data_IF_014023441326
#
_entry.id   IF_014023441326
#
_cell.length_a   1.000
_cell.length_b   1.000
_cell.length_c   1.000
_cell.angle_alpha   90.00
_cell.angle_beta   90.00
_cell.angle_gamma   90.00
#
_symmetry.space_group_name_H-M   'P 1'
#
loop_
_entity.id
_entity.type
_entity.pdbx_description
1 polymer ?
#
# COMPACT_ATOMS: atom_id res chain seq x y z
N UNK A 1 -9.81 -4.99 -24.13
CA UNK A 1 -8.82 -3.99 -23.43
C UNK A 1 -7.90 -4.62 -22.54
N UNK A 2 -6.64 -4.97 -22.42
CA UNK A 2 -6.61 -5.38 -21.24
C UNK A 2 -5.28 -4.55 -20.64
N UNK A 3 -5.85 -4.07 -19.46
CA UNK A 3 -4.94 -3.37 -19.08
C UNK A 3 -4.14 -4.01 -18.42
N UNK A 4 -2.98 -4.18 -18.58
CA UNK A 4 -1.56 -4.80 -17.91
C UNK A 4 -0.26 -3.98 -17.56
N UNK A 5 -0.11 -4.01 -16.53
CA UNK A 5 1.13 -3.56 -15.55
C UNK A 5 1.87 -2.07 -15.91
N UNK A 6 1.32 -0.95 -15.00
CA UNK A 6 2.39 -0.02 -14.69
C UNK A 6 3.85 -0.83 -14.44
N UNK A 7 4.58 -0.64 -14.87
CA UNK A 7 5.68 -0.69 -14.85
C UNK A 7 6.09 -0.40 -13.37
N UNK A 8 6.27 -1.19 -12.53
CA UNK A 8 6.89 -0.88 -11.03
C UNK A 8 8.02 0.08 -11.27
N UNK A 9 8.60 0.86 -10.66
CA UNK A 9 9.69 1.94 -10.91
C UNK A 9 10.80 0.96 -10.33
N UNK A 10 11.77 0.87 -10.61
CA UNK A 10 12.97 0.35 -10.32
C UNK A 10 13.61 0.32 -8.36
N UNK A 11 12.75 1.12 -8.10
CA UNK A 11 12.62 1.24 -6.12
C UNK A 11 11.60 1.70 -5.83
N UNK A 12 10.66 0.69 -6.13
CA UNK A 12 9.52 0.98 -5.28
C UNK A 12 9.11 0.00 -4.76
N UNK A 13 8.26 0.11 -3.51
CA UNK A 13 8.74 -0.76 -2.22
C UNK A 13 6.96 -1.64 -2.42
N UNK A 14 6.90 -2.31 -2.10
CA UNK A 14 5.34 -2.96 -2.03
C UNK A 14 4.99 -3.56 -0.42
N UNK A 15 3.97 -2.90 -0.22
CA UNK A 15 3.36 -3.34 1.15
C UNK A 15 1.60 -3.87 1.15
N UNK A 16 1.61 -4.97 1.80
CA UNK A 16 0.15 -5.93 1.90
C UNK A 16 -0.25 -5.04 3.14
N UNK A 17 -1.72 -4.40 2.68
CA UNK A 17 -2.50 -4.18 3.46
C UNK A 17 -3.45 -5.20 4.32
N UNK A 18 -3.30 -5.27 5.59
CA UNK A 18 -4.43 -6.51 5.74
C UNK A 18 -5.50 -5.43 6.50
N UNK A 19 -6.90 -6.38 6.44
CA UNK A 19 -7.13 -5.79 7.11
C UNK A 19 -8.44 -6.73 7.98
N UNK A 20 -9.62 -6.33 9.07
CA UNK A 20 -9.58 -6.94 10.14
C UNK A 20 -10.82 -7.88 9.41
N UNK A 21 -10.99 -7.81 8.40
CA UNK A 21 -11.95 -8.41 7.53
C UNK A 21 -11.68 -9.47 6.88
N UNK A 22 -10.56 -10.01 7.07
CA UNK A 22 -9.55 -10.73 5.96
C UNK A 22 -8.85 -10.52 4.73
N UNK A 23 -9.68 -9.24 4.63
CA UNK A 23 -9.31 -8.82 3.00
C UNK A 23 -7.50 -8.17 2.89
N UNK A 24 -7.01 -8.42 1.91
CA UNK A 24 -5.73 -7.98 2.00
C UNK A 24 -5.49 -6.85 0.67
N UNK A 25 -5.57 -5.81 0.67
CA UNK A 25 -4.83 -4.91 -0.44
C UNK A 25 -3.14 -4.74 -0.61
N UNK A 26 -2.86 -4.23 -1.85
CA UNK A 26 -1.36 -3.57 -1.67
C UNK A 26 -1.57 -2.29 -2.09
N UNK A 27 -0.72 -1.56 -1.33
CA UNK A 27 0.08 -0.50 -1.60
C UNK A 27 2.12 -0.45 -2.38
N UNK A 28 1.54 0.24 -3.16
CA UNK A 28 3.16 1.20 -3.87
C UNK A 28 3.83 1.98 -3.22
N UNK A 29 4.71 2.35 -2.62
CA UNK A 29 5.68 3.36 -1.93
C UNK A 29 6.58 3.69 -3.44
N UNK A 30 6.97 4.62 -3.80
CA UNK A 30 8.06 4.80 -5.17
C UNK A 30 9.12 5.64 -4.13
N UNK A 31 8.33 6.17 -3.11
CA UNK A 31 9.94 6.90 -2.26
C UNK A 31 10.37 5.65 -0.90
N UNK A 32 11.49 5.52 -1.38
CA UNK A 32 12.35 4.85 -0.52
C UNK A 32 12.36 5.24 0.91
N UNK A 33 12.49 6.18 1.35
CA UNK A 33 12.42 7.27 2.80
C UNK A 33 11.47 6.87 3.38
N UNK A 34 9.87 7.32 2.59
CA UNK A 34 8.90 7.08 3.14
C UNK A 34 8.43 5.52 3.29
N UNK A 35 9.41 4.42 2.30
CA UNK A 35 8.86 3.55 2.58
C UNK A 35 9.64 2.50 3.96
N UNK A 36 10.99 3.10 4.47
CA UNK A 36 11.20 2.50 4.92
C UNK A 36 11.14 3.28 6.52
N UNK A 37 10.04 4.12 6.82
CA UNK A 37 9.46 4.65 7.72
C UNK A 37 7.73 4.19 7.73
N UNK A 38 7.95 3.55 8.92
CA UNK A 38 6.62 2.63 9.54
C UNK A 38 5.35 4.15 9.95
N UNK A 39 5.60 4.98 10.41
CA UNK A 39 4.76 5.87 10.37
C UNK A 39 4.29 6.79 9.39
N UNK A 40 5.31 7.07 7.93
CA UNK A 40 4.76 7.32 7.08
C UNK A 40 4.18 6.00 5.82
N UNK A 41 4.66 4.87 5.90
CA UNK A 41 3.81 4.10 5.44
C UNK A 41 2.33 4.06 5.99
N UNK A 42 2.08 4.08 7.49
CA UNK A 42 0.32 4.05 7.78
C UNK A 42 -0.47 5.22 7.75
N UNK A 43 0.48 6.03 7.42
CA UNK A 43 -0.36 7.47 7.09
C UNK A 43 -0.84 7.17 5.73
N UNK A 44 0.50 7.10 4.30
CA UNK A 44 0.01 6.83 2.94
C UNK A 44 -0.98 6.00 3.22
N UNK A 45 -1.23 4.49 3.25
CA UNK A 45 -2.22 3.40 3.72
C UNK A 45 -3.66 4.20 4.01
N UNK A 46 -3.83 5.05 4.99
CA UNK A 46 -5.07 5.79 5.37
C UNK A 46 -5.70 6.93 4.42
N UNK A 47 -4.58 7.70 3.89
CA UNK A 47 -4.90 8.80 2.90
C UNK A 47 -5.23 8.31 1.39
N UNK A 48 -4.41 6.83 1.12
CA UNK A 48 -5.23 5.86 0.07
C UNK A 48 -6.04 5.61 -0.09
N UNK A 49 -6.81 5.41 1.57
CA UNK A 49 -8.31 4.79 1.94
C UNK A 49 -8.85 5.71 2.07
N UNK A 50 -8.64 6.95 2.20
CA UNK A 50 -9.74 8.34 2.15
C UNK A 50 -9.81 8.41 0.77
N UNK A 51 -8.48 8.64 -0.45
CA UNK A 51 -8.97 9.08 -1.36
C UNK A 51 -9.77 7.66 -2.12
N UNK A 52 -10.05 6.55 -1.46
CA UNK A 52 -10.75 5.86 -2.19
C UNK A 52 -10.07 4.40 -3.01
N UNK A 53 -8.73 4.66 -3.10
CA UNK A 53 -7.87 3.53 -3.44
C UNK A 53 -7.49 2.77 -2.81
N UNK A 54 -7.37 2.50 -2.00
CA UNK A 54 -7.46 1.34 -1.05
C UNK A 54 -8.66 1.28 -0.26
N UNK A 55 -9.60 0.17 0.09
CA UNK A 55 -10.74 -0.34 0.66
C UNK A 55 -10.99 0.03 1.68
N UNK A 56 -12.01 0.39 1.91
CA UNK A 56 -12.71 1.09 3.43
C UNK A 56 -12.73 -0.72 4.18
N UNK A 57 -12.31 0.15 5.73
CA UNK A 57 -12.29 -1.26 6.59
C UNK A 57 -10.81 -0.36 7.76
N UNK A 58 -10.99 -1.32 8.64
CA UNK A 58 -9.88 -1.41 10.27
C UNK A 58 -8.31 -1.63 9.25
N UNK A 59 -7.16 -1.47 9.31
CA UNK A 59 -6.31 -1.35 9.06
C UNK A 59 -6.13 -2.51 10.01
N UNK A 60 -5.75 -3.35 10.02
CA UNK A 60 -5.00 -4.57 11.09
C UNK A 60 -3.74 -4.58 11.51
N UNK A 61 -2.81 -4.68 9.96
CA UNK A 61 -1.30 -4.52 9.56
C UNK A 61 -0.89 -4.22 8.36
N UNK A 62 0.44 -3.59 8.23
CA UNK A 62 1.00 -3.47 7.00
C UNK A 62 2.70 -4.33 6.79
N UNK A 63 2.21 -5.00 6.27
CA UNK A 63 3.93 -5.55 6.16
C UNK A 63 4.39 -5.38 4.79
N UNK A 64 5.71 -4.76 5.00
CA UNK A 64 6.38 -5.30 3.65
C UNK A 64 6.82 -6.35 2.68
N UNK A 65 6.47 -6.25 1.43
CA UNK A 65 6.73 -7.79 0.85
C UNK A 65 8.24 -7.61 -0.01
N UNK A 66 8.18 -6.04 -0.91
CA UNK A 66 9.32 -6.10 -1.71
C UNK A 66 9.81 -4.60 -1.68
#
# INVERSE_FOLDING_TARGET
MSMFRKSTPAKSVIFAVNFDDARTAYLWIDDLAKANDNRAVNQIARAQQENGSLPEGTISSIKRVR
#
